data_IF_601248874663
#
_entry.id   IF_601248874663
#
_cell.length_a   1.000
_cell.length_b   1.000
_cell.length_c   1.000
_cell.angle_alpha   90.00
_cell.angle_beta   90.00
_cell.angle_gamma   90.00
#
_symmetry.space_group_name_H-M   'P 1'
#
loop_
_entity.id
_entity.type
_entity.pdbx_description
1 polymer ?
#
# COMPACT_ATOMS: atom_id res chain seq x y z
N UNK A 1 15.78 -4.70 -9.38
CA UNK A 1 15.83 -3.69 -9.23
C UNK A 1 16.45 -3.69 -8.12
N UNK A 2 17.85 -3.05 -7.92
CA UNK A 2 18.63 -2.29 -6.64
C UNK A 2 17.71 -1.34 -6.19
N UNK A 3 17.64 -1.61 -4.88
CA UNK A 3 16.92 -0.65 -4.02
C UNK A 3 17.39 -0.98 -2.36
N UNK A 4 17.93 0.04 -1.92
CA UNK A 4 18.33 0.41 -0.69
C UNK A 4 17.34 -0.54 0.33
N UNK A 5 17.49 -1.34 1.31
CA UNK A 5 16.76 -2.15 2.56
C UNK A 5 15.64 -1.03 2.84
N UNK A 6 16.17 -0.43 3.93
CA UNK A 6 15.24 0.81 4.06
C UNK A 6 14.38 1.45 3.46
N UNK A 7 14.06 1.64 1.90
CA UNK A 7 13.30 2.17 1.33
C UNK A 7 12.37 0.93 1.08
N UNK A 8 12.66 -0.46 0.98
CA UNK A 8 12.02 -1.12 0.68
C UNK A 8 10.72 -1.36 1.62
N UNK A 9 11.68 -1.72 3.42
CA UNK A 9 10.77 -1.67 4.26
C UNK A 9 9.60 -0.86 4.35
N UNK A 10 10.10 0.78 4.20
CA UNK A 10 9.07 1.61 4.06
C UNK A 10 8.03 1.37 3.27
N UNK A 11 7.86 0.96 2.24
CA UNK A 11 6.95 0.90 0.99
C UNK A 11 6.12 -0.51 1.84
N UNK A 12 6.64 -1.29 1.98
CA UNK A 12 6.06 -2.13 2.87
C UNK A 12 5.36 -2.25 3.93
N UNK A 13 5.84 -1.51 4.69
CA UNK A 13 5.11 -0.95 5.96
C UNK A 13 3.71 -0.24 5.71
N UNK A 14 4.34 0.82 4.68
CA UNK A 14 3.22 1.68 4.12
C UNK A 14 2.15 0.38 3.66
N UNK A 15 2.46 -0.19 2.45
CA UNK A 15 1.27 -0.72 2.09
C UNK A 15 0.28 -1.86 3.22
N UNK A 16 1.40 -2.66 4.28
CA UNK A 16 0.95 -3.42 5.02
C UNK A 16 -0.25 -2.56 6.05
N UNK A 17 0.51 -1.56 6.46
CA UNK A 17 -0.45 0.12 7.26
C UNK A 17 -1.59 -0.25 7.06
N UNK A 18 -1.92 0.49 5.42
CA UNK A 18 -3.17 1.06 4.64
C UNK A 18 -3.88 0.08 3.99
N UNK A 19 -3.33 -1.13 3.29
CA UNK A 19 -3.56 -1.93 2.53
C UNK A 19 -3.83 -1.94 1.05
N UNK A 20 -3.53 -0.52 0.85
CA UNK A 20 -3.33 -0.04 -0.43
C UNK A 20 -2.81 1.39 -0.45
N UNK A 21 -2.12 1.28 -1.83
CA UNK A 21 -1.17 2.30 -2.27
C UNK A 21 -1.32 2.36 -3.58
N UNK A 22 -1.36 4.11 -3.90
CA UNK A 22 -1.60 4.68 -4.90
C UNK A 22 -0.28 5.56 -5.57
N UNK A 23 0.37 5.23 -6.64
CA UNK A 23 1.23 6.04 -7.03
C UNK A 23 1.32 6.82 -8.48
N UNK A 24 1.45 7.91 -8.84
CA UNK A 24 1.82 8.62 -10.34
C UNK A 24 2.47 8.19 -11.45
N UNK A 25 2.79 7.98 -12.00
CA UNK A 25 3.03 7.15 -13.27
C UNK A 25 4.37 8.31 -14.12
N UNK A 26 4.90 8.51 -12.83
CA UNK A 26 6.57 9.35 -13.06
C UNK A 26 7.05 9.55 -12.66
N UNK A 27 8.20 8.42 -13.35
CA UNK A 27 9.78 8.06 -12.80
C UNK A 27 10.39 8.99 -12.37
N UNK A 28 10.72 10.17 -12.51
CA UNK A 28 11.44 11.08 -12.43
C UNK A 28 11.00 12.20 -11.08
N UNK A 29 9.71 11.77 -10.25
CA UNK A 29 9.53 12.37 -8.89
C UNK A 29 10.49 11.84 -8.13
N UNK A 30 11.32 12.63 -7.35
CA UNK A 30 11.91 12.51 -6.73
C UNK A 30 11.91 11.99 -5.25
N UNK A 31 10.52 12.40 -4.70
CA UNK A 31 9.66 11.75 -3.66
C UNK A 31 8.36 11.56 -3.76
N UNK A 32 8.13 10.25 -3.26
CA UNK A 32 6.67 9.97 -2.84
C UNK A 32 6.04 10.66 -1.83
N UNK A 33 4.32 11.35 -2.31
CA UNK A 33 4.14 11.92 -1.31
C UNK A 33 3.34 11.48 -0.24
N UNK A 34 3.21 10.29 -0.45
CA UNK A 34 2.84 9.49 1.38
C UNK A 34 4.16 8.94 1.71
N UNK A 35 5.31 9.17 1.43
CA UNK A 35 6.55 8.67 1.99
C UNK A 35 7.27 9.73 1.83
N UNK A 36 6.72 11.01 2.39
CA UNK A 36 7.54 12.42 2.19
C UNK A 36 8.71 12.23 3.78
N UNK A 37 8.71 11.59 4.22
CA UNK A 37 9.48 11.82 5.50
C UNK A 37 10.74 10.80 5.45
N UNK A 38 10.69 9.64 4.31
CA UNK A 38 11.10 8.61 4.61
C UNK A 38 12.25 9.08 3.12
N UNK A 39 12.43 10.41 2.39
CA UNK A 39 12.83 10.33 1.23
C UNK A 39 13.06 9.18 0.13
N UNK A 40 11.40 8.38 -0.05
CA UNK A 40 11.70 7.52 -0.73
C UNK A 40 11.24 8.06 -2.32
N UNK A 41 12.26 7.77 -3.65
CA UNK A 41 11.56 8.18 -4.89
C UNK A 41 10.66 7.06 -5.55
N UNK A 42 9.60 7.71 -6.39
CA UNK A 42 8.77 6.66 -6.90
C UNK A 42 8.65 6.28 -7.72
N UNK A 43 10.39 5.71 -8.39
CA UNK A 43 10.56 4.91 -9.30
C UNK A 43 10.55 3.70 -7.91
N UNK A 44 11.22 3.79 -6.81
CA UNK A 44 11.19 2.82 -6.26
C UNK A 44 9.70 2.29 -5.41
N UNK A 45 8.94 2.87 -5.43
CA UNK A 45 7.64 2.72 -4.92
C UNK A 45 7.15 1.86 -6.08
N UNK A 46 7.03 2.26 -7.62
CA UNK A 46 7.13 1.47 -8.61
C UNK A 46 7.13 -0.02 -8.61
N UNK A 47 8.58 0.05 -8.99
CA UNK A 47 9.34 -0.97 -8.72
C UNK A 47 9.13 -1.91 -8.11
N UNK A 48 9.06 -1.66 -6.56
CA UNK A 48 9.28 -2.82 -5.63
C UNK A 48 7.31 -3.04 -5.93
N UNK A 49 6.18 -2.11 -6.01
CA UNK A 49 5.22 -2.87 -6.85
C UNK A 49 4.80 -3.54 -7.79
N UNK A 50 5.32 -3.76 -8.73
CA UNK A 50 5.80 -4.47 -10.14
C UNK A 50 6.26 -5.71 -9.51
N UNK A 51 7.08 -5.56 -8.69
CA UNK A 51 7.69 -7.05 -8.14
C UNK A 51 6.52 -7.80 -7.10
N UNK A 52 5.85 -7.32 -6.42
CA UNK A 52 4.87 -7.80 -6.01
C UNK A 52 3.97 -8.33 -7.02
N UNK A 53 3.29 -7.26 -7.66
CA UNK A 53 2.43 -8.03 -8.53
C UNK A 53 2.64 -9.07 -9.57
N UNK A 54 3.96 -8.86 -9.98
CA UNK A 54 4.59 -10.39 -10.67
C UNK A 54 4.43 -11.75 -9.57
N UNK A 55 4.23 -11.86 -8.62
CA UNK A 55 4.16 -12.57 -8.05
C UNK A 55 2.73 -13.12 -7.00
N UNK A 56 1.95 -12.42 -7.29
CA UNK A 56 0.34 -12.34 -6.86
C UNK A 56 0.10 -11.46 -5.37
N UNK A 57 1.16 -10.93 -5.40
CA UNK A 57 0.76 -10.01 -3.62
C UNK A 57 -0.01 -9.21 -3.86
N UNK A 58 -0.15 -8.27 -4.87
CA UNK A 58 -0.93 -7.13 -4.81
C UNK A 58 -1.78 -7.57 -6.45
N UNK A 59 -3.11 -6.57 -6.27
CA UNK A 59 -3.64 -6.19 -7.69
C UNK A 59 -3.33 -4.65 -8.23
N UNK A 60 -3.17 -5.26 -9.33
CA UNK A 60 -2.91 -3.39 -9.97
C UNK A 60 -4.03 -2.99 -10.67
N UNK A 61 -4.30 -1.57 -10.72
CA UNK A 61 -5.29 -1.50 -11.93
C UNK A 61 -4.74 -0.23 -12.27
N UNK A 62 -4.75 0.25 -13.63
CA UNK A 62 -4.00 1.40 -14.00
C UNK A 62 -5.05 2.61 -14.87
N UNK A 63 -4.84 3.89 -14.08
CA UNK A 63 -6.06 4.77 -14.79
C UNK A 63 -5.44 6.28 -14.53
N UNK A 64 -5.76 6.90 -15.35
CA UNK A 64 -5.36 8.48 -15.69
C UNK A 64 -3.90 8.66 -15.08
N UNK A 65 -3.06 7.74 -15.85
CA UNK A 65 -1.49 7.70 -15.14
C UNK A 65 -1.27 7.60 -13.65
N UNK A 66 -2.49 7.22 -13.15
CA UNK A 66 -2.47 6.56 -11.56
C UNK A 66 -1.64 5.16 -11.98
N UNK A 67 -1.52 4.39 -11.01
CA UNK A 67 -1.27 3.62 -10.38
C UNK A 67 -2.17 3.06 -9.07
N UNK A 68 -2.69 2.16 -9.10
CA UNK A 68 -3.97 1.69 -7.83
C UNK A 68 -3.42 -0.01 -7.29
N UNK A 69 -2.70 0.19 -6.41
CA UNK A 69 -2.26 -1.42 -5.44
C UNK A 69 -3.48 -1.72 -4.67
N UNK A 70 -3.88 -3.02 -4.95
CA UNK A 70 -4.38 -3.41 -3.91
C UNK A 70 -3.92 -5.01 -2.92
N UNK A 71 -3.63 -4.87 -1.66
CA UNK A 71 -2.89 -5.87 -0.90
C UNK A 71 -3.92 -7.33 -1.00
N UNK A 72 -3.53 -8.30 -1.43
CA UNK A 72 -3.97 -9.73 -1.36
C UNK A 72 -3.94 -10.41 -0.66
N UNK A 73 -4.70 -11.47 -0.12
CA UNK A 73 -4.52 -12.74 1.11
C UNK A 73 -3.06 -13.11 1.24
N UNK A 74 -2.54 -13.40 0.09
CA UNK A 74 -1.49 -13.78 0.04
C UNK A 74 -0.25 -12.92 0.36
N UNK A 75 -0.43 -11.85 -0.39
CA UNK A 75 0.41 -10.72 0.17
C UNK A 75 0.37 -10.34 1.31
N UNK A 76 -0.80 -10.07 2.22
CA UNK A 76 -0.61 -10.25 3.89
C UNK A 76 0.13 -10.97 3.86
N UNK A 77 0.14 -12.39 4.09
CA UNK A 77 0.67 -13.20 4.67
C UNK A 77 2.27 -13.00 4.29
N UNK A 78 2.73 -12.37 3.14
CA UNK A 78 4.30 -12.66 2.51
C UNK A 78 5.01 -10.96 3.83
N UNK A 79 4.03 -10.07 3.43
CA UNK A 79 4.53 -8.78 4.14
C UNK A 79 4.20 -9.17 5.42
N UNK A 80 3.73 -9.85 6.12
CA UNK A 80 3.48 -10.19 7.55
C UNK A 80 5.17 -10.87 7.75
N UNK A 81 5.11 -11.85 7.35
CA UNK A 81 6.28 -13.11 7.56
C UNK A 81 7.82 -11.70 7.16
N UNK A 82 7.50 -11.38 6.44
CA UNK A 82 8.85 -10.19 5.81
C UNK A 82 8.84 -9.32 6.70
N UNK A 83 8.10 -8.08 7.68
CA UNK A 83 8.15 -7.36 8.53
C UNK A 83 8.61 -7.91 9.93
N UNK A 84 8.05 -9.20 10.14
CA UNK A 84 8.29 -10.07 11.36
C UNK A 84 7.06 -9.03 12.37
N UNK A 85 6.02 -9.23 12.04
CA UNK A 85 4.97 -8.69 12.57
C UNK A 85 4.02 -9.78 13.29
N UNK A 86 3.41 -9.33 14.32
CA UNK A 86 2.70 -10.62 15.11
C UNK A 86 1.19 -10.72 14.37
N UNK A 87 0.62 -11.74 14.13
CA UNK A 87 -0.62 -12.15 13.32
C UNK A 87 -2.23 -11.41 13.91
N UNK A 88 -1.96 -10.87 14.73
CA UNK A 88 -3.19 -9.61 15.03
C UNK A 88 -3.03 -8.54 14.34
N UNK A 89 -1.73 -8.21 14.07
CA UNK A 89 -1.59 -6.58 12.92
C UNK A 89 -2.51 -7.01 11.54
N UNK A 90 -3.19 -6.56 11.52
CA UNK A 90 -4.03 -6.44 10.01
C UNK A 90 -4.29 -5.02 9.62
N UNK A 91 -4.23 -5.09 8.31
CA UNK A 91 -4.33 -3.70 7.79
C UNK A 91 -5.62 -2.98 7.70
N UNK A 92 -5.28 -1.52 7.30
CA UNK A 92 -6.75 -0.95 7.71
C UNK A 92 -7.74 -1.27 6.78
N UNK A 93 -7.58 -1.82 5.91
CA UNK A 93 -8.87 -2.27 4.55
C UNK A 93 -9.67 -3.27 5.46
N UNK A 94 -9.32 -4.39 6.48
CA UNK A 94 -9.61 -5.58 7.34
C UNK A 94 -10.22 -5.03 8.76
N UNK A 95 -9.64 -3.49 9.35
CA UNK A 95 -10.11 -3.15 10.56
C UNK A 95 -11.72 -2.63 10.13
N UNK A 96 -12.44 -3.46 11.11
CA UNK A 96 -14.14 -3.26 10.41
C UNK A 96 -14.85 -1.85 10.78
N UNK A 97 -14.85 -0.64 10.12
CA UNK A 97 -15.24 0.80 11.07
C UNK A 97 -16.79 0.08 11.61
N UNK A 98 -16.93 0.98 12.57
CA UNK A 98 -17.71 0.63 13.48
C UNK A 98 -18.35 1.51 12.70
N UNK A 99 -19.89 1.35 12.15
CA UNK A 99 -20.75 2.14 11.68
C UNK A 99 -21.49 3.46 12.79
N UNK A 100 -20.51 5.00 12.24
CA UNK A 100 -21.53 5.64 12.99
C UNK A 100 -22.76 6.03 13.28
N UNK A 101 -23.17 5.57 14.39
CA UNK A 101 -24.92 5.50 14.95
C UNK A 101 -24.92 7.23 14.91
N UNK A 102 -25.89 7.50 14.28
CA UNK A 102 -26.50 8.77 14.11
C UNK A 102 -26.66 9.55 13.04
N UNK A 103 -27.00 9.57 12.07
CA UNK A 103 -27.27 10.26 10.93
C UNK A 103 -29.26 9.87 10.97
N UNK A 104 -30.48 10.76 12.04
CA UNK A 104 -31.83 9.97 11.94
C UNK A 104 -32.08 10.59 10.52
N UNK A 105 -32.51 9.61 9.59
CA UNK A 105 -33.38 9.82 8.28
C UNK A 105 -34.11 10.96 8.50
N UNK A 106 -34.54 11.93 7.59
CA UNK A 106 -35.68 12.59 7.80
C UNK A 106 -37.32 11.92 7.09
N UNK A 107 -37.56 11.43 8.21
CA UNK A 107 -39.35 10.88 7.72
C UNK A 107 -40.18 12.15 6.96
N UNK A 108 -39.87 11.88 5.65
CA UNK A 108 -41.15 12.79 5.04
C UNK A 108 -42.36 11.33 5.05
#
# INVERSE_FOLDING_TARGET
MLMPKKNRIAIYELLFKEGVMVAKKDVHMPKHPELLDKNVPNLHVMKAMQSLKSRGYVKEQFAWRHFYWYLTNEGIQYLRDYLHLPPEIVPATLRRSRPETGRPRPKG
#
